data_IF_154573846420
#
_entry.id   IF_154573846420
#
_cell.length_a   1.000
_cell.length_b   1.000
_cell.length_c   1.000
_cell.angle_alpha   90.00
_cell.angle_beta   90.00
_cell.angle_gamma   90.00
#
_symmetry.space_group_name_H-M   'P 1'
#
loop_
_entity.id
_entity.type
_entity.pdbx_description
1 polymer ?
#
# COMPACT_ATOMS: atom_id res chain seq x y z
N UNK A 1 1.78 3.68 2.92
CA UNK A 1 1.35 2.80 4.16
C UNK A 1 2.75 2.38 5.27
N UNK A 2 3.27 1.97 4.42
CA UNK A 2 4.61 1.22 4.86
C UNK A 2 5.84 1.87 4.06
N UNK A 3 6.51 2.97 4.20
CA UNK A 3 7.27 3.81 3.76
C UNK A 3 8.72 3.64 4.27
N UNK A 4 9.58 2.98 3.31
CA UNK A 4 11.12 3.11 3.84
C UNK A 4 11.70 4.48 3.93
N UNK A 5 12.26 5.12 4.73
CA UNK A 5 12.38 6.63 5.28
C UNK A 5 14.58 6.51 5.13
N UNK A 6 14.60 5.49 4.98
CA UNK A 6 16.29 5.59 5.31
C UNK A 6 17.02 6.26 3.87
N UNK A 7 15.91 6.65 3.22
CA UNK A 7 17.00 7.40 1.83
C UNK A 7 15.77 8.31 1.14
N UNK A 8 15.84 9.30 0.18
CA UNK A 8 15.23 10.26 -0.57
C UNK A 8 13.93 9.61 -1.36
N UNK A 9 14.54 10.46 -2.48
CA UNK A 9 13.75 10.02 -3.72
C UNK A 9 12.26 10.10 -3.64
N UNK A 10 11.86 11.32 -2.65
CA UNK A 10 10.15 11.70 -2.70
C UNK A 10 9.46 11.55 -3.67
N UNK A 11 8.57 11.25 -3.97
CA UNK A 11 7.40 11.46 -4.67
C UNK A 11 7.04 12.92 -4.99
N UNK A 12 7.35 13.37 -6.01
CA UNK A 12 6.77 14.82 -6.52
C UNK A 12 5.60 14.73 -7.16
N UNK A 13 4.07 15.70 -6.76
CA UNK A 13 3.07 15.69 -7.50
C UNK A 13 3.26 17.35 -8.67
N UNK A 14 2.83 16.13 -9.69
CA UNK A 14 3.75 17.62 -10.84
C UNK A 14 2.12 17.49 -12.00
N UNK A 15 0.56 17.12 -11.43
CA UNK A 15 -0.44 16.89 -12.33
C UNK A 15 -0.68 18.41 -12.81
N UNK A 16 -0.43 18.97 -11.99
CA UNK A 16 -0.51 21.00 -12.44
C UNK A 16 0.43 21.06 -13.41
N UNK A 17 1.66 21.12 -13.42
CA UNK A 17 2.21 20.97 -14.36
C UNK A 17 2.36 20.13 -15.45
N UNK A 18 2.17 18.98 -15.20
CA UNK A 18 2.17 17.78 -16.63
C UNK A 18 0.62 18.04 -17.33
N UNK A 19 0.02 18.70 -16.47
CA UNK A 19 -1.50 18.57 -17.74
C UNK A 19 -1.55 20.08 -18.14
N UNK A 20 -0.68 20.97 -18.20
CA UNK A 20 -0.27 21.95 -19.16
C UNK A 20 0.86 21.55 -20.24
N UNK A 21 1.50 20.13 -20.14
CA UNK A 21 2.23 19.87 -21.45
C UNK A 21 1.61 19.43 -22.79
N UNK A 22 2.58 19.26 -23.85
CA UNK A 22 2.14 18.57 -25.09
C UNK A 22 1.65 17.30 -24.98
N UNK A 23 1.76 16.83 -24.00
CA UNK A 23 1.62 15.23 -24.14
C UNK A 23 0.37 15.01 -23.74
N UNK A 24 -0.19 14.46 -24.81
CA UNK A 24 -1.51 14.01 -24.68
C UNK A 24 -1.92 12.98 -23.05
N UNK A 25 -0.98 12.01 -22.87
CA UNK A 25 -1.15 10.78 -22.16
C UNK A 25 -1.74 11.69 -20.79
N UNK A 26 -0.56 13.10 -20.61
CA UNK A 26 -0.62 13.47 -18.99
C UNK A 26 -2.06 14.23 -19.31
N UNK A 27 -2.56 14.58 -20.57
CA UNK A 27 -3.66 15.69 -20.30
C UNK A 27 -4.97 14.91 -20.32
N UNK A 28 -4.91 13.83 -20.65
CA UNK A 28 -5.88 12.59 -20.81
C UNK A 28 -5.90 12.28 -19.58
N UNK A 29 -4.85 11.74 -18.93
CA UNK A 29 -4.95 11.34 -17.35
C UNK A 29 -5.58 12.48 -16.20
N UNK A 30 -5.17 13.61 -16.50
CA UNK A 30 -5.79 14.91 -15.72
C UNK A 30 -7.21 14.95 -15.76
N UNK A 31 -7.18 15.04 -17.16
CA UNK A 31 -9.26 15.22 -17.51
C UNK A 31 -9.75 13.93 -17.04
N UNK A 32 -9.12 12.82 -17.04
CA UNK A 32 -9.91 11.70 -16.30
C UNK A 32 -9.53 11.58 -14.98
N UNK A 33 -9.79 12.82 -14.01
CA UNK A 33 -9.11 12.66 -12.21
C UNK A 33 -7.92 11.60 -12.30
N UNK A 34 -7.42 11.59 -12.93
CA UNK A 34 -5.99 10.84 -12.48
C UNK A 34 -4.76 11.90 -12.17
N UNK A 35 -3.76 11.43 -11.97
CA UNK A 35 -2.63 12.14 -11.21
C UNK A 35 -0.90 12.04 -11.62
N UNK A 36 -0.56 12.93 -12.06
CA UNK A 36 0.73 12.89 -12.38
C UNK A 36 1.87 13.09 -11.59
N UNK A 37 2.41 12.12 -11.29
CA UNK A 37 3.73 12.11 -9.98
C UNK A 37 4.69 11.42 -10.67
N UNK A 38 6.01 12.46 -10.11
CA UNK A 38 7.73 12.24 -10.95
C UNK A 38 8.28 12.08 -9.73
N UNK A 39 9.29 10.60 -9.63
CA UNK A 39 10.60 10.49 -9.06
C UNK A 39 11.97 11.23 -10.10
N UNK A 40 13.04 11.35 -9.21
CA UNK A 40 14.19 12.20 -9.37
C UNK A 40 14.92 11.43 -9.05
N UNK A 41 16.08 10.75 -9.54
CA UNK A 41 17.18 10.23 -9.33
C UNK A 41 17.86 11.33 -9.70
N UNK A 42 19.00 11.66 -9.11
CA UNK A 42 20.60 11.96 -9.26
C UNK A 42 21.48 11.16 -9.86
N UNK A 43 20.92 10.57 -11.19
CA UNK A 43 21.78 9.76 -12.38
C UNK A 43 21.25 9.81 -13.80
N UNK A 44 22.32 9.81 -14.72
CA UNK A 44 21.46 9.69 -16.11
C UNK A 44 21.24 7.96 -16.20
N UNK A 45 20.52 7.99 -16.54
CA UNK A 45 19.58 6.59 -17.39
C UNK A 45 20.29 6.09 -18.21
N UNK A 46 20.97 4.71 -18.76
CA UNK A 46 21.64 4.42 -20.60
C UNK A 46 19.75 4.22 -20.78
N UNK A 47 19.42 3.91 -21.89
CA UNK A 47 18.16 3.89 -22.84
C UNK A 47 17.75 2.35 -22.81
N UNK A 48 18.68 1.25 -22.42
CA UNK A 48 18.36 0.11 -21.70
C UNK A 48 18.16 0.01 -20.71
N UNK A 49 18.64 0.72 -19.83
CA UNK A 49 17.82 0.98 -18.17
C UNK A 49 16.68 1.53 -18.22
N UNK A 50 16.64 2.47 -18.76
CA UNK A 50 15.08 2.76 -18.76
C UNK A 50 14.05 1.86 -19.64
N UNK A 51 13.96 1.41 -20.33
CA UNK A 51 13.49 0.43 -20.84
C UNK A 51 12.81 -0.86 -19.88
N UNK A 52 13.83 -1.50 -19.02
CA UNK A 52 13.62 -2.40 -18.14
C UNK A 52 13.07 -1.93 -17.01
N UNK A 53 12.81 -0.32 -16.49
CA UNK A 53 12.18 0.13 -15.38
C UNK A 53 11.00 0.82 -15.68
N UNK A 54 11.01 0.90 -17.51
CA UNK A 54 9.45 0.66 -18.29
C UNK A 54 8.71 -0.48 -18.04
N UNK A 55 9.34 -1.45 -18.26
CA UNK A 55 8.93 -2.76 -18.26
C UNK A 55 8.67 -3.21 -16.65
N UNK A 56 9.59 -2.77 -15.60
CA UNK A 56 8.87 -3.30 -14.20
C UNK A 56 8.22 -2.58 -13.90
N UNK A 57 7.58 -1.30 -14.17
CA UNK A 57 6.33 -0.52 -13.42
C UNK A 57 5.27 -1.19 -14.16
N UNK A 58 5.09 -1.51 -15.83
CA UNK A 58 4.33 -2.21 -16.35
C UNK A 58 3.45 -3.36 -15.49
N UNK A 59 4.92 -4.54 -14.89
CA UNK A 59 4.25 -5.16 -14.34
C UNK A 59 3.25 -5.36 -12.98
N UNK A 60 3.63 -3.97 -12.10
CA UNK A 60 3.09 -3.42 -11.39
C UNK A 60 1.74 -2.48 -11.74
N UNK A 61 0.83 -2.26 -12.87
CA UNK A 61 -0.24 -2.21 -13.31
C UNK A 61 0.07 -0.45 -14.34
N UNK A 62 0.94 0.02 -14.47
CA UNK A 62 1.36 0.93 -14.88
C UNK A 62 1.36 1.13 -16.04
N UNK A 63 0.41 1.86 -17.31
CA UNK A 63 0.58 2.30 -18.57
C UNK A 63 1.72 1.78 -18.95
N UNK A 64 3.01 3.33 -18.35
CA UNK A 64 3.92 3.66 -19.03
C UNK A 64 4.85 3.93 -17.72
N UNK A 65 6.26 4.66 -18.33
CA UNK A 65 6.82 5.24 -18.00
C UNK A 65 7.86 6.20 -18.71
N UNK A 66 7.09 7.53 -18.74
CA UNK A 66 7.55 8.48 -19.41
C UNK A 66 8.92 9.13 -18.55
N UNK A 67 9.75 9.92 -19.33
CA UNK A 67 11.32 10.05 -18.77
C UNK A 67 11.53 11.86 -19.10
N UNK A 68 12.65 12.23 -18.52
CA UNK A 68 13.60 13.68 -19.08
C UNK A 68 14.87 13.56 -18.48
N UNK A 69 16.12 13.21 -19.08
CA UNK A 69 17.32 13.67 -18.91
C UNK A 69 17.31 15.14 -18.32
N UNK A 70 18.08 15.72 -17.48
CA UNK A 70 18.80 16.58 -17.54
C UNK A 70 19.72 17.05 -17.73
N UNK A 71 19.95 18.29 -18.82
CA UNK A 71 21.62 18.31 -18.99
C UNK A 71 21.76 19.45 -18.82
N UNK A 72 22.84 20.06 -18.73
CA UNK A 72 22.95 21.62 -18.80
C UNK A 72 21.94 22.81 -19.56
N UNK A 73 21.78 22.17 -20.97
CA UNK A 73 21.45 23.21 -21.55
C UNK A 73 20.16 22.85 -21.94
N UNK A 74 19.10 22.40 -20.87
CA UNK A 74 17.70 21.77 -20.67
C UNK A 74 17.26 20.50 -20.53
N UNK A 75 16.10 19.92 -21.16
CA UNK A 75 16.00 18.53 -20.47
C UNK A 75 16.28 18.02 -22.32
N UNK A 76 16.41 16.60 -22.17
CA UNK A 76 16.83 16.05 -23.30
C UNK A 76 15.79 14.99 -22.91
N UNK A 77 15.35 13.84 -23.97
CA UNK A 77 14.60 12.38 -23.82
C UNK A 77 12.99 12.46 -24.38
N UNK A 78 12.33 11.27 -24.31
CA UNK A 78 11.32 11.20 -24.81
C UNK A 78 10.36 11.77 -24.61
N UNK A 79 10.20 12.53 -22.93
CA UNK A 79 8.83 13.65 -22.90
C UNK A 79 9.53 15.31 -23.13
N UNK A 80 10.89 15.20 -23.20
CA UNK A 80 11.02 16.65 -23.07
C UNK A 80 10.78 17.42 -23.96
N UNK A 81 10.62 17.11 -25.67
CA UNK A 81 9.75 18.07 -26.68
C UNK A 81 8.81 18.35 -25.95
N UNK A 82 7.67 17.99 -25.44
CA UNK A 82 6.14 18.40 -24.89
C UNK A 82 6.05 18.99 -23.92
N UNK A 83 7.33 19.83 -23.33
CA UNK A 83 6.92 20.45 -22.45
C UNK A 83 7.82 21.89 -22.48
N UNK A 84 7.02 23.04 -22.13
CA UNK A 84 8.27 24.21 -22.55
C UNK A 84 8.52 24.56 -22.25
N UNK A 85 9.74 25.79 -22.19
CA UNK A 85 10.52 26.70 -21.21
C UNK A 85 10.14 26.68 -20.07
N UNK A 86 8.84 26.99 -20.25
CA UNK A 86 8.47 27.64 -18.98
C UNK A 86 8.35 26.67 -17.85
N UNK A 87 7.83 25.88 -18.08
CA UNK A 87 7.14 24.44 -17.77
C UNK A 87 8.12 23.53 -17.06
N UNK A 88 9.33 23.55 -18.42
CA UNK A 88 10.81 22.82 -17.53
C UNK A 88 11.41 23.62 -16.41
N UNK A 89 11.14 24.84 -16.54
CA UNK A 89 12.08 25.52 -15.42
C UNK A 89 10.84 25.46 -14.14
N UNK A 90 9.34 24.89 -13.91
CA UNK A 90 8.28 24.76 -12.97
C UNK A 90 8.69 23.35 -12.89
N UNK A 91 8.76 22.75 -13.47
CA UNK A 91 9.48 21.42 -13.28
C UNK A 91 10.64 20.80 -12.56
N UNK A 92 11.21 21.44 -12.63
CA UNK A 92 12.74 21.49 -12.28
C UNK A 92 12.67 22.23 -10.11
N UNK A 93 11.79 23.62 -10.42
CA UNK A 93 12.11 23.81 -9.36
C UNK A 93 10.98 23.18 -8.35
N UNK A 94 9.97 22.24 -8.68
CA UNK A 94 9.35 21.40 -8.07
C UNK A 94 9.87 20.13 -7.71
N UNK A 95 10.80 19.64 -8.68
CA UNK A 95 11.47 18.44 -8.73
C UNK A 95 13.04 18.13 -7.49
N UNK A 96 13.59 19.54 -7.20
CA UNK A 96 14.81 19.84 -7.30
C UNK A 96 15.90 19.30 -8.23
N UNK A 97 15.25 18.86 -9.26
CA UNK A 97 16.68 17.97 -10.17
C UNK A 97 17.36 18.88 -10.83
N UNK A 98 18.79 18.22 -10.82
CA UNK A 98 20.34 19.21 -10.74
C UNK A 98 20.18 18.47 -12.48
N UNK A 99 21.28 18.94 -13.60
CA UNK A 99 21.81 18.48 -14.51
C UNK A 99 22.32 16.96 -14.23
N UNK A 100 22.04 15.99 -15.00
CA UNK A 100 22.92 14.50 -14.60
C UNK A 100 21.73 13.95 -14.06
N UNK A 101 20.67 14.57 -13.65
CA UNK A 101 19.29 13.64 -13.23
C UNK A 101 18.41 12.82 -14.13
N UNK A 102 18.01 12.00 -13.92
CA UNK A 102 16.51 11.60 -14.76
C UNK A 102 15.56 11.82 -14.25
N UNK A 103 14.65 12.50 -14.92
CA UNK A 103 13.09 12.75 -14.22
C UNK A 103 12.19 11.07 -14.83
N UNK A 104 11.50 10.30 -14.06
CA UNK A 104 10.61 9.30 -14.16
C UNK A 104 9.19 10.10 -14.00
N UNK A 105 8.33 9.84 -14.80
CA UNK A 105 6.78 10.33 -14.58
C UNK A 105 6.07 8.93 -14.92
N UNK A 106 4.56 9.02 -13.88
CA UNK A 106 4.13 7.95 -14.19
C UNK A 106 2.51 8.85 -14.25
N UNK A 107 1.55 8.71 -15.02
CA UNK A 107 0.51 9.57 -15.23
C UNK A 107 -0.46 7.89 -15.16
N UNK A 108 -1.44 8.21 -14.33
CA UNK A 108 -2.90 7.20 -13.80
C UNK A 108 -3.31 7.41 -12.95
N UNK A 109 -4.51 6.23 -12.77
CA UNK A 109 -5.23 6.46 -11.38
C UNK A 109 -4.36 6.75 -9.98
N UNK A 110 -4.65 7.60 -9.01
CA UNK A 110 -4.10 7.67 -7.61
C UNK A 110 -3.71 7.03 -7.14
N UNK A 111 -3.99 5.05 -6.89
CA UNK A 111 -4.04 3.96 -7.18
C UNK A 111 -2.24 3.45 -7.37
N UNK A 112 -2.77 3.45 -8.66
CA UNK A 112 -1.61 2.44 -9.64
C UNK A 112 -0.24 3.79 -9.92
N UNK A 113 -0.33 4.90 -9.63
CA UNK A 113 0.40 5.87 -9.77
C UNK A 113 1.21 5.39 -8.38
N UNK A 114 0.84 5.66 -7.39
CA UNK A 114 1.36 5.53 -5.80
C UNK A 114 2.17 4.11 -5.82
N UNK A 115 1.23 3.57 -6.42
CA UNK A 115 1.95 1.85 -6.14
C UNK A 115 2.92 1.72 -6.97
N UNK A 116 3.39 1.76 -8.21
CA UNK A 116 4.20 1.45 -9.24
C UNK A 116 5.46 2.44 -8.97
N UNK A 117 5.24 3.33 -8.96
CA UNK A 117 6.53 4.67 -8.25
C UNK A 117 7.00 4.02 -6.90
N UNK A 118 6.17 3.98 -5.91
CA UNK A 118 6.77 3.31 -4.47
C UNK A 118 7.28 1.84 -4.81
N UNK A 119 7.55 1.15 -5.50
CA UNK A 119 7.96 -0.24 -6.12
C UNK A 119 9.20 0.69 -6.64
N UNK A 120 9.12 1.27 -8.35
CA UNK A 120 10.37 2.22 -8.60
C UNK A 120 11.49 2.63 -7.53
N UNK A 121 10.59 3.21 -6.77
CA UNK A 121 11.87 3.92 -5.60
C UNK A 121 12.49 2.90 -4.65
N UNK A 122 11.87 1.92 -4.81
CA UNK A 122 12.45 1.15 -4.15
C UNK A 122 13.59 0.21 -4.73
N UNK A 123 12.95 -0.10 -5.61
CA UNK A 123 14.52 -0.64 -7.00
C UNK A 123 15.16 0.51 -7.01
N UNK A 124 15.24 1.78 -7.42
CA UNK A 124 16.20 2.72 -8.00
C UNK A 124 16.73 2.64 -5.89
N UNK A 125 16.05 2.82 -5.31
CA UNK A 125 17.48 2.82 -3.63
C UNK A 125 18.30 1.91 -3.83
N UNK A 126 17.46 0.53 -4.32
CA UNK A 126 18.61 -0.43 -3.97
C UNK A 126 19.48 -0.19 -5.18
N UNK A 127 19.51 -0.31 -6.87
CA UNK A 127 20.10 -0.12 -7.59
C UNK A 127 21.27 1.41 -7.44
N UNK A 128 21.22 2.12 -6.80
CA UNK A 128 21.49 3.14 -6.44
C UNK A 128 22.67 3.10 -5.18
N UNK A 129 22.92 2.32 -4.27
CA UNK A 129 23.01 1.75 -3.31
C UNK A 129 22.77 2.96 -2.03
N UNK A 130 21.70 3.48 -2.44
CA UNK A 130 21.07 4.60 -1.04
C UNK A 130 20.74 4.09 0.08
N UNK A 131 20.30 2.50 0.12
CA UNK A 131 19.75 1.83 1.18
C UNK A 131 21.25 1.42 2.58
N UNK A 132 20.76 2.04 3.73
CA UNK A 132 21.97 1.34 4.60
C UNK A 132 21.30 0.13 5.13
N UNK A 133 21.84 -0.65 5.04
CA UNK A 133 21.32 -1.92 5.53
C UNK A 133 21.39 -2.21 7.29
N UNK A 134 22.21 -1.14 7.81
CA UNK A 134 22.70 -1.40 9.36
C UNK A 134 21.95 -0.15 9.48
N UNK A 135 20.95 0.91 9.07
CA UNK A 135 20.12 1.04 9.86
C UNK A 135 18.82 0.99 9.92
N UNK A 136 18.29 1.35 11.07
CA UNK A 136 16.97 1.16 11.63
C UNK A 136 16.16 2.40 11.68
N UNK A 137 14.95 2.81 10.76
CA UNK A 137 13.83 3.55 11.27
C UNK A 137 12.89 3.44 11.26
N UNK A 138 12.27 3.54 12.02
CA UNK A 138 11.06 3.58 12.71
C UNK A 138 9.87 4.65 12.38
N UNK A 139 8.95 4.17 12.00
CA UNK A 139 7.91 5.75 12.26
C UNK A 139 6.49 5.19 12.07
N UNK A 140 5.71 5.99 12.78
CA UNK A 140 4.20 5.18 13.16
C UNK A 140 3.25 6.00 11.89
N UNK A 141 2.73 5.23 10.74
CA UNK A 141 2.01 5.68 9.78
C UNK A 141 0.39 5.39 10.83
N UNK A 142 -0.23 6.39 10.87
CA UNK A 142 -1.80 6.46 11.13
C UNK A 142 -2.31 7.78 10.31
N UNK A 143 -4.28 7.54 11.03
CA UNK A 143 -5.14 8.34 9.63
C UNK A 143 -4.65 7.12 8.69
N UNK A 144 -5.40 6.32 8.84
CA UNK A 144 -5.74 5.28 7.60
C UNK A 144 -7.19 5.18 7.45
N UNK A 145 -7.78 5.31 5.89
CA UNK A 145 -8.99 5.57 5.61
C UNK A 145 -9.86 4.00 6.75
N UNK A 146 -10.83 4.46 7.20
CA UNK A 146 -11.71 2.93 7.64
C UNK A 146 -12.24 2.04 6.73
N UNK A 147 -12.85 3.06 5.36
CA UNK A 147 -13.05 1.86 4.19
C UNK A 147 -12.57 2.00 3.08
N UNK A 148 -12.32 1.21 1.94
CA UNK A 148 -11.94 1.56 0.74
C UNK A 148 -13.07 0.99 -0.27
N UNK A 149 -13.20 1.16 -1.09
CA UNK A 149 -13.92 0.60 -2.30
C UNK A 149 -13.18 -0.16 -2.78
N UNK A 150 -14.37 -1.40 -2.92
CA UNK A 150 -13.89 -2.67 -4.04
C UNK A 150 -14.81 -2.54 -5.39
N UNK A 151 -13.75 -2.26 -6.19
CA UNK A 151 -13.94 -2.25 -7.80
C UNK A 151 -14.94 -3.38 -8.25
N UNK A 152 -14.48 -4.90 -7.49
CA UNK A 152 -14.98 -6.34 -8.34
C UNK A 152 -16.38 -6.24 -7.65
N UNK A 153 -16.51 -6.28 -6.30
CA UNK A 153 -17.72 -6.34 -5.72
C UNK A 153 -18.68 -4.78 -5.51
N UNK A 154 -18.22 -3.94 -6.11
CA UNK A 154 -19.17 -2.48 -6.17
C UNK A 154 -19.60 -2.32 -4.84
N UNK A 155 -19.12 -2.20 -3.82
CA UNK A 155 -19.22 -1.85 -2.73
C UNK A 155 -17.95 -1.28 -1.42
N UNK A 156 -18.42 -0.71 -0.71
CA UNK A 156 -17.28 -0.49 0.66
C UNK A 156 -16.81 -2.10 1.58
N UNK A 157 -15.77 -1.91 1.29
CA UNK A 157 -15.12 -2.76 2.20
C UNK A 157 -14.46 -2.48 3.38
N UNK A 158 -14.29 -2.82 4.75
CA UNK A 158 -13.26 -2.22 5.23
C UNK A 158 -11.67 -2.38 5.11
N UNK A 159 -10.65 -1.36 5.31
CA UNK A 159 -9.86 -0.85 5.05
C UNK A 159 -8.97 -1.95 5.45
N UNK A 160 -9.38 -2.11 6.72
CA UNK A 160 -8.20 -2.94 7.66
C UNK A 160 -8.91 -3.74 8.73
N UNK A 161 -10.19 -3.39 9.62
CA UNK A 161 -10.43 -4.25 10.06
C UNK A 161 -12.32 -2.99 10.55
N UNK A 162 -13.48 -3.42 10.33
CA UNK A 162 -14.49 -3.30 10.44
C UNK A 162 -14.94 -3.17 12.26
N UNK A 163 -13.95 -3.28 12.98
CA UNK A 163 -14.33 -3.53 14.31
C UNK A 163 -13.14 -1.62 14.72
N UNK A 164 -12.58 -1.09 13.76
CA UNK A 164 -11.90 0.30 14.09
C UNK A 164 -12.56 1.00 13.98
N UNK A 165 -12.32 2.03 15.15
CA UNK A 165 -13.08 3.12 15.46
C UNK A 165 -13.17 4.00 14.78
N UNK A 166 -13.78 5.05 14.25
CA UNK A 166 -13.58 6.23 13.16
C UNK A 166 -13.44 7.01 14.18
N UNK A 167 -12.29 8.15 13.68
CA UNK A 167 -12.48 9.18 14.42
C UNK A 167 -13.64 10.20 14.94
N UNK A 168 -13.72 11.01 16.07
CA UNK A 168 -14.89 11.44 16.14
C UNK A 168 -15.39 12.62 14.94
N UNK A 169 -14.56 13.21 14.49
CA UNK A 169 -14.71 14.18 13.55
C UNK A 169 -15.18 13.54 12.22
N UNK A 170 -15.30 12.16 12.08
CA UNK A 170 -15.61 11.42 10.91
C UNK A 170 -16.62 11.00 10.91
N UNK A 171 -17.50 10.96 12.14
CA UNK A 171 -19.01 10.38 12.48
C UNK A 171 -19.67 10.92 11.21
N UNK A 172 -20.08 12.27 11.53
CA UNK A 172 -21.27 12.80 10.63
C UNK A 172 -21.19 12.44 9.14
N UNK A 173 -20.03 12.02 8.44
CA UNK A 173 -19.83 11.74 7.20
C UNK A 173 -19.51 9.81 6.91
N UNK A 174 -20.12 9.25 8.20
CA UNK A 174 -20.13 7.67 8.36
C UNK A 174 -20.58 6.99 7.00
N UNK A 175 -21.86 7.38 6.89
CA UNK A 175 -23.13 6.92 5.30
C UNK A 175 -22.96 7.91 4.34
N UNK A 176 -22.57 8.87 4.58
CA UNK A 176 -23.02 10.42 3.46
C UNK A 176 -21.32 10.03 2.56
N UNK A 177 -20.39 9.87 3.09
CA UNK A 177 -18.77 9.83 2.08
C UNK A 177 -18.10 9.12 3.46
N UNK A 178 -18.33 7.47 2.94
CA UNK A 178 -17.24 6.58 3.78
C UNK A 178 -15.97 6.64 3.43
N UNK A 179 -15.46 7.14 1.76
CA UNK A 179 -14.32 7.59 1.29
C UNK A 179 -13.58 8.44 2.38
N UNK A 180 -14.05 9.48 3.05
CA UNK A 180 -13.48 10.29 3.82
C UNK A 180 -13.47 10.24 5.22
N UNK A 181 -14.12 8.75 5.49
CA UNK A 181 -14.18 8.40 7.03
C UNK A 181 -12.46 7.67 7.36
N UNK A 182 -11.64 8.70 8.56
CA UNK A 182 -11.02 8.11 8.59
C UNK A 182 -10.85 7.15 10.12
N UNK A 183 -10.09 6.04 10.34
CA UNK A 183 -9.78 5.07 11.29
C UNK A 183 -8.67 5.68 12.27
N UNK A 184 -9.17 5.20 13.63
CA UNK A 184 -8.31 5.74 14.58
C UNK A 184 -7.56 4.31 14.53
N UNK A 185 -6.63 4.28 13.20
CA UNK A 185 -5.90 2.96 13.13
C UNK A 185 -4.44 3.46 13.29
N UNK A 186 -3.34 2.45 13.72
CA UNK A 186 -2.12 2.79 13.60
C UNK A 186 -1.20 1.95 13.42
N UNK A 187 -0.28 1.88 12.20
CA UNK A 187 1.01 0.94 11.66
C UNK A 187 2.13 1.26 12.38
N UNK A 188 3.35 0.33 13.15
CA UNK A 188 4.80 0.76 13.47
C UNK A 188 5.20 -0.04 11.70
N UNK A 189 6.16 0.79 11.35
CA UNK A 189 6.34 0.41 10.46
C UNK A 189 8.34 0.80 10.29
N UNK A 190 9.32 -0.84 10.17
CA UNK A 190 10.56 -0.21 10.38
C UNK A 190 10.87 -0.41 8.67
N UNK A 191 11.65 0.38 8.52
CA UNK A 191 12.84 0.44 7.24
C UNK A 191 11.76 -0.32 5.74
N UNK A 192 10.53 0.38 5.59
CA UNK A 192 9.46 -0.05 4.43
C UNK A 192 8.63 -1.23 4.68
N UNK A 193 8.74 -1.68 5.95
CA UNK A 193 8.40 -3.27 6.21
C UNK A 193 6.81 -2.90 7.73
N UNK A 194 5.82 -3.17 7.69
CA UNK A 194 4.96 -3.16 8.46
C UNK A 194 5.31 -4.28 9.73
N UNK A 195 5.73 -3.98 10.98
CA UNK A 195 6.23 -4.23 11.77
C UNK A 195 5.09 -4.67 13.03
N UNK A 196 3.45 -4.19 12.55
CA UNK A 196 2.61 -4.35 13.32
C UNK A 196 1.61 -3.32 12.75
N UNK A 197 0.03 -3.87 13.52
CA UNK A 197 -0.44 -2.97 12.98
C UNK A 197 -1.98 -3.10 14.23
N UNK A 198 -2.86 -1.99 14.87
CA UNK A 198 -3.52 -1.48 15.75
C UNK A 198 -4.26 -0.78 15.37
N UNK A 199 -5.75 -0.86 16.17
CA UNK A 199 -6.52 0.26 16.76
C UNK A 199 -7.04 0.48 17.81
N UNK A 200 -7.64 1.32 18.01
CA UNK A 200 -8.51 1.70 18.68
C UNK A 200 -9.97 1.36 18.37
N UNK A 201 -10.88 0.24 19.80
CA UNK A 201 -11.79 -1.04 18.85
C UNK A 201 -13.38 0.24 19.56
N UNK A 202 -14.13 0.06 18.37
CA UNK A 202 -15.64 -0.10 18.35
C UNK A 202 -15.82 -0.37 19.79
N UNK A 203 -16.47 0.40 20.45
CA UNK A 203 -17.21 0.10 22.19
C UNK A 203 -18.55 0.60 21.94
N UNK A 204 -19.08 1.24 21.41
CA UNK A 204 -20.11 1.27 21.15
C UNK A 204 -21.42 0.83 19.87
N UNK A 205 -22.15 0.09 20.49
CA UNK A 205 -22.87 -0.80 19.72
C UNK A 205 -23.91 0.03 18.20
N UNK A 206 -24.04 0.90 18.77
CA UNK A 206 -24.86 1.76 17.42
C UNK A 206 -23.72 2.36 16.91
N UNK A 207 -22.46 2.88 16.66
CA UNK A 207 -21.30 3.14 15.98
C UNK A 207 -20.58 1.38 15.25
N UNK A 208 -21.04 0.75 15.74
CA UNK A 208 -20.65 -0.95 15.50
C UNK A 208 -21.81 -0.91 14.30
N UNK A 209 -23.07 -1.16 14.41
CA UNK A 209 -23.91 -1.16 13.69
C UNK A 209 -24.03 -0.62 12.24
N UNK A 210 -23.69 1.43 12.42
CA UNK A 210 -23.28 1.79 11.45
C UNK A 210 -22.26 1.38 10.53
N UNK A 211 -21.49 0.87 10.95
CA UNK A 211 -19.75 0.58 10.29
C UNK A 211 -20.27 -0.47 9.46
N UNK A 212 -21.18 -1.80 10.13
CA UNK A 212 -21.35 -3.15 9.16
C UNK A 212 -22.76 -2.38 7.87
N UNK A 213 -23.38 -1.72 8.13
CA UNK A 213 -24.35 -0.92 7.36
C UNK A 213 -24.03 -0.86 6.38
N UNK A 214 -22.46 0.51 6.43
CA UNK A 214 -22.03 0.95 5.46
C UNK A 214 -21.18 0.05 4.38
N UNK A 215 -20.53 -1.19 5.06
CA UNK A 215 -19.79 -2.11 4.08
C UNK A 215 -20.92 -3.12 3.24
N UNK A 216 -21.78 -3.06 3.54
CA UNK A 216 -23.12 -3.94 2.75
C UNK A 216 -23.70 -5.07 4.35
N UNK A 217 -23.59 -5.07 5.57
CA UNK A 217 -23.82 -6.54 6.13
C UNK A 217 -25.13 -5.95 6.64
N UNK A 218 -25.95 -7.09 6.22
CA UNK A 218 -27.63 -6.81 6.98
C UNK A 218 -27.42 -7.10 8.18
N UNK A 219 -28.17 -6.99 9.21
CA UNK A 219 -28.64 -7.08 10.60
C UNK A 219 -28.51 -8.29 11.12
N UNK A 220 -29.43 -9.63 10.41
CA UNK A 220 -29.47 -10.97 10.83
C UNK A 220 -27.94 -11.12 10.30
N UNK A 221 -27.29 -10.61 9.62
CA UNK A 221 -25.94 -11.27 8.95
C UNK A 221 -24.90 -10.92 10.46
N UNK A 222 -25.16 -9.72 10.46
CA UNK A 222 -23.93 -9.08 11.61
C UNK A 222 -24.78 -9.97 13.27
N UNK A 223 -25.45 -10.28 13.44
CA UNK A 223 -25.95 -10.52 14.63
C UNK A 223 -25.92 -12.52 14.49
N UNK A 224 -25.28 -12.92 12.91
CA UNK A 224 -25.44 -14.23 12.84
C UNK A 224 -23.71 -14.30 13.97
N UNK A 225 -23.28 -13.49 12.64
CA UNK A 225 -21.53 -13.23 12.59
C UNK A 225 -21.00 -13.16 13.88
N UNK A 226 -21.30 -11.90 14.21
CA UNK A 226 -20.96 -11.06 15.50
C UNK A 226 -21.61 -10.37 16.74
N UNK A 227 -22.85 -10.60 17.01
CA UNK A 227 -23.71 -10.85 17.98
C UNK A 227 -23.72 -10.86 19.14
N UNK A 228 -22.41 -11.68 19.57
CA UNK A 228 -22.05 -12.54 20.81
C UNK A 228 -20.88 -10.74 21.10
N UNK A 229 -20.18 -10.13 20.15
CA UNK A 229 -19.67 -9.22 20.94
C UNK A 229 -20.34 -7.80 20.49
N UNK A 230 -21.29 -7.48 19.49
CA UNK A 230 -22.32 -6.82 19.97
C UNK A 230 -22.95 -6.84 21.03
N UNK A 231 -23.83 -7.67 21.89
CA UNK A 231 -23.95 -8.04 23.05
C UNK A 231 -23.44 -7.61 24.32
N UNK A 232 -22.00 -8.04 24.29
CA UNK A 232 -21.29 -7.60 24.96
C UNK A 232 -21.19 -6.16 25.26
N UNK A 233 -20.96 -5.71 24.47
CA UNK A 233 -20.89 -3.86 23.93
C UNK A 233 -21.81 -3.37 24.92
N UNK A 234 -22.81 -3.87 24.90
CA UNK A 234 -23.98 -3.58 26.00
C UNK A 234 -24.23 -3.60 27.49
N UNK A 235 -23.02 -4.48 28.19
CA UNK A 235 -22.60 -4.81 29.54
C UNK A 235 -21.34 -3.96 29.80
N UNK A 236 -21.31 -2.77 29.15
CA UNK A 236 -20.47 -1.76 29.50
C UNK A 236 -19.10 -1.92 29.49
N UNK A 237 -18.62 -2.40 27.93
CA UNK A 237 -17.63 -2.34 27.09
C UNK A 237 -17.12 -1.21 27.54
N UNK A 238 -15.48 -0.94 27.52
CA UNK A 238 -14.60 -0.10 28.03
C UNK A 238 -13.73 0.58 26.81
N UNK A 239 -13.35 1.62 26.66
CA UNK A 239 -12.72 2.22 25.60
C UNK A 239 -11.42 1.43 25.76
N UNK A 240 -11.64 0.58 24.39
CA UNK A 240 -10.26 -0.08 24.64
C UNK A 240 -9.58 0.01 22.85
N UNK A 241 -8.24 -0.65 23.05
CA UNK A 241 -7.36 -0.72 22.39
C UNK A 241 -6.47 -1.87 22.16
N UNK A 242 -5.50 -2.13 20.93
CA UNK A 242 -4.53 -3.15 21.04
C UNK A 242 -3.75 -3.12 19.56
N UNK A 243 -2.62 -3.94 18.95
CA UNK A 243 -2.13 -3.91 18.36
C UNK A 243 -1.67 -5.31 18.39
N UNK A 244 -1.15 -5.97 16.85
CA UNK A 244 -0.73 -7.25 16.89
C UNK A 244 0.78 -7.06 16.65
N UNK A 245 1.59 -7.20 16.41
CA UNK A 245 3.31 -7.22 16.07
C UNK A 245 3.77 -8.54 15.09
N UNK A 246 4.31 -8.85 14.51
CA UNK A 246 5.16 -9.94 13.62
C UNK A 246 6.41 -10.02 14.31
N UNK A 247 5.93 -11.07 14.98
CA UNK A 247 7.39 -11.26 16.22
C UNK A 247 8.23 -11.87 15.39
N UNK A 248 8.20 -12.69 14.50
CA UNK A 248 9.48 -13.44 13.02
C UNK A 248 9.99 -11.97 12.73
N UNK A 249 9.00 -11.63 12.15
CA UNK A 249 9.69 -10.61 11.36
C UNK A 249 10.67 -9.62 12.12
N UNK A 250 10.00 -9.09 13.27
CA UNK A 250 10.81 -8.34 14.23
C UNK A 250 12.53 -8.91 14.55
N UNK A 251 12.67 -10.37 14.38
CA UNK A 251 13.59 -11.06 14.58
C UNK A 251 14.46 -11.29 13.58
N UNK A 252 13.83 -11.82 12.11
CA UNK A 252 14.30 -11.68 11.22
C UNK A 252 14.99 -10.13 10.77
N UNK A 253 14.15 -9.22 11.04
CA UNK A 253 15.20 -7.81 10.85
C UNK A 253 16.33 -7.48 11.47
N UNK A 254 16.09 -8.01 12.93
CA UNK A 254 17.14 -7.68 13.83
C UNK A 254 18.63 -8.40 13.54
N UNK A 255 18.20 -9.44 12.52
CA UNK A 255 19.72 -10.38 12.29
C UNK A 255 19.80 -9.93 11.49
N UNK A 256 19.46 -9.01 10.62
CA UNK A 256 19.45 -8.71 9.12
C UNK A 256 18.89 -9.71 7.94
N UNK A 257 17.79 -10.56 8.27
CA UNK A 257 17.81 -11.60 7.26
C UNK A 257 16.50 -10.92 6.79
N UNK A 258 16.89 -11.47 5.76
CA UNK A 258 15.79 -11.41 4.33
C UNK A 258 14.22 -12.09 4.59
N UNK A 259 14.10 -13.29 4.97
CA UNK A 259 13.40 -14.40 5.00
C UNK A 259 13.16 -14.76 6.32
N UNK A 260 11.80 -15.04 6.69
CA UNK A 260 11.32 -15.02 8.50
C UNK A 260 11.64 -16.56 8.88
N UNK A 261 11.91 -17.45 7.36
CA UNK A 261 12.09 -19.03 7.69
C UNK A 261 13.41 -19.16 8.41
N UNK A 262 14.12 -18.63 8.23
CA UNK A 262 15.76 -18.52 9.15
C UNK A 262 15.30 -18.47 10.53
N UNK A 263 14.35 -17.70 11.02
CA UNK A 263 14.46 -17.43 12.40
C UNK A 263 12.93 -18.36 13.11
N UNK A 264 12.67 -18.98 12.44
CA UNK A 264 11.61 -20.25 12.84
C UNK A 264 12.18 -21.71 12.49
N UNK A 265 11.97 -22.78 13.66
CA UNK A 265 12.65 -23.56 13.88
C UNK A 265 12.24 -24.96 12.54
N UNK A 266 10.76 -25.10 12.18
CA UNK A 266 10.34 -25.39 11.61
C UNK A 266 9.58 -24.97 10.45
N UNK A 267 9.90 -24.09 9.68
CA UNK A 267 9.37 -23.32 8.65
C UNK A 267 8.69 -24.31 8.00
N UNK A 268 7.32 -23.37 7.08
CA UNK A 268 6.86 -24.21 6.01
C UNK A 268 7.09 -23.69 4.54
N UNK A 269 7.07 -24.10 3.51
CA UNK A 269 6.99 -23.39 1.96
C UNK A 269 6.12 -22.98 1.84
N UNK A 270 6.21 -22.31 0.81
CA UNK A 270 5.04 -21.32 -0.43
C UNK A 270 3.56 -22.27 -0.26
N UNK A 271 3.79 -23.23 -0.51
CA UNK A 271 2.55 -24.45 -0.68
C UNK A 271 1.79 -24.87 0.90
N UNK A 272 2.33 -24.04 1.77
CA UNK A 272 2.71 -24.60 3.32
C UNK A 272 2.33 -25.98 3.56
N UNK A 273 3.67 -26.55 3.11
CA UNK A 273 3.85 -28.31 3.07
C UNK A 273 5.33 -28.12 4.13
N UNK A 274 5.10 -28.53 5.72
CA UNK A 274 6.23 -29.10 5.99
C UNK A 274 7.44 -30.11 5.54
N UNK A 275 8.34 -30.01 5.22
CA UNK A 275 9.24 -30.65 4.52
C UNK A 275 9.68 -31.77 5.08
N UNK A 276 10.44 -31.41 6.60
CA UNK A 276 10.75 -32.30 7.47
C UNK A 276 9.70 -33.41 8.26
N UNK A 277 8.60 -33.20 7.87
CA UNK A 277 7.72 -34.44 8.86
C UNK A 277 6.35 -34.80 7.27
N UNK A 278 6.49 -34.26 6.10
CA UNK A 278 5.52 -34.86 5.05
C UNK A 278 4.09 -34.11 5.30
N UNK A 279 3.84 -33.14 5.86
CA UNK A 279 2.56 -32.38 6.48
C UNK A 279 2.40 -31.02 5.53
N UNK A 280 1.01 -31.09 5.13
CA UNK A 280 -0.14 -32.14 5.84
C UNK A 280 -0.02 -33.48 4.83
N UNK A 281 -0.70 -34.30 5.51
CA UNK A 281 -0.57 -35.98 4.78
C UNK A 281 -2.04 -36.15 5.06
N UNK A 282 -2.34 -37.42 4.61
CA UNK A 282 -3.53 -38.09 4.71
C UNK A 282 -4.63 -38.38 6.25
N UNK A 283 -5.47 -38.49 5.95
CA UNK A 283 -5.97 -39.07 7.42
C UNK A 283 -7.22 -39.76 7.39
N UNK A 284 -7.29 -40.93 8.10
CA UNK A 284 -7.84 -41.79 8.37
C UNK A 284 -9.02 -42.07 8.04
N UNK A 285 -9.89 -42.71 7.09
CA UNK A 285 -11.63 -43.00 7.16
C UNK A 285 -12.22 -42.57 8.27
N UNK A 286 -11.86 -43.56 9.25
CA UNK A 286 -12.42 -43.59 11.09
C UNK A 286 -12.23 -41.91 11.69
N UNK A 287 -11.19 -41.24 11.27
CA UNK A 287 -11.36 -39.71 11.76
C UNK A 287 -12.37 -38.86 11.24
N UNK A 288 -12.63 -39.23 9.50
CA UNK A 288 -13.39 -38.30 8.99
C UNK A 288 -15.09 -38.88 9.40
N UNK A 289 -14.65 -39.89 9.05
CA UNK A 289 -16.55 -40.29 10.01
C UNK A 289 -17.31 -39.69 11.66
N UNK A 290 -15.67 -39.93 12.27
CA UNK A 290 -16.32 -39.32 13.66
C UNK A 290 -16.18 -37.73 13.39
N UNK A 291 -15.16 -37.13 12.76
CA UNK A 291 -15.84 -35.73 12.47
C UNK A 291 -16.93 -35.20 11.29
N UNK A 292 -17.64 -36.28 11.25
CA UNK A 292 -18.40 -36.27 10.12
C UNK A 292 -18.34 -34.99 9.08
N UNK A 293 -16.97 -35.38 8.43
CA UNK A 293 -16.27 -34.63 7.21
C UNK A 293 -15.99 -35.77 6.07
N UNK A 294 -16.40 -35.42 5.05
CA UNK A 294 -15.92 -35.79 3.68
C UNK A 294 -15.20 -34.64 2.54
N UNK A 295 -13.95 -35.62 2.05
CA UNK A 295 -12.93 -34.79 1.28
C UNK A 295 -14.05 -35.04 0.07
N UNK A 296 -14.35 -33.72 -0.74
CA UNK A 296 -14.98 -33.57 -2.05
C UNK A 296 -13.42 -34.26 -3.20
N UNK A 297 -12.95 -35.01 -3.60
CA UNK A 297 -12.72 -35.32 -4.74
C UNK A 297 -12.82 -34.46 -5.90
N UNK A 298 -12.11 -33.29 -6.09
CA UNK A 298 -12.31 -32.95 -7.51
C UNK A 298 -11.73 -33.96 -8.52
#
# INVERSE_FOLDING_TARGET
>A
DKPDIRFGLLLSDVTDIAGKSELNIFKDCVANTGIVKCICPERDFTRKEIDDLTAFVKEHGAKGLAYAKVTEKGFDGGAAKFFSKELTIELLARTGAKPGSTLFLIADTPKICNEALARLRLKLGTLLGLIDKKQFKFLWVIDFPLFEWDDEAKRWAPAHHMFSMPKKECLPYLESDPGRVIAALYDVVLNGTELGSGSIRIHDPEIQKRVMKVIGMSEEEAIRKFGFLIEAYKYGAPTHGGMGLGFDRLVALMLGLEDIREVIAFPKNKQAQSLMDGCPDRIDESQMKELNIKVNRK
#
